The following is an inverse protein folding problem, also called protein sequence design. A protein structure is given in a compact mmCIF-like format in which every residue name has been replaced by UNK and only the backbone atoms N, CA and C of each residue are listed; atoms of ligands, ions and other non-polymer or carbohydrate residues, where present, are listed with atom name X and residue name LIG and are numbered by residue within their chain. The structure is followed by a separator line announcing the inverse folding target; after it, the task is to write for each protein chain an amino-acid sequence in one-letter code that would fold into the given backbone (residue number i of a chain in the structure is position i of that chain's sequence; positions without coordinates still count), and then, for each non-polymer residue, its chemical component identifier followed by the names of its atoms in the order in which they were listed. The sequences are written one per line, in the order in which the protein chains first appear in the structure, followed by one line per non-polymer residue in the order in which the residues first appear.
data_IF_064650018406
#
_entry.id   IF_064650018406
#
_cell.length_a   1.000
_cell.length_b   1.000
_cell.length_c   1.000
_cell.angle_alpha   90.00
_cell.angle_beta   90.00
_cell.angle_gamma   90.00
#
_symmetry.space_group_name_H-M   'P 1'
#
loop_
_entity.id
_entity.type
_entity.pdbx_description
1 polymer ?
#
# COMPACT_ATOMS: atom_id res chain seq x y z
N UNK A 1 -5.54 -56.21 55.50
CA UNK A 1 -4.24 -55.45 56.80
C UNK A 1 -3.69 -55.17 56.14
N UNK A 2 -3.56 -53.42 56.28
CA UNK A 2 -3.02 -52.17 55.96
C UNK A 2 -3.14 -51.64 54.61
N UNK A 3 -4.02 -50.39 54.48
CA UNK A 3 -3.84 -49.43 55.21
C UNK A 3 -2.85 -48.58 53.93
N UNK A 4 -3.17 -47.53 53.65
CA UNK A 4 -2.00 -46.78 52.43
C UNK A 4 -2.55 -45.28 52.03
N UNK A 5 -3.04 -44.17 52.34
CA UNK A 5 -3.17 -42.88 51.73
C UNK A 5 -2.00 -42.09 51.10
N UNK A 6 -2.27 -41.57 49.85
CA UNK A 6 -1.87 -40.13 49.50
C UNK A 6 -2.82 -39.44 48.38
N UNK A 7 -2.50 -38.59 48.41
CA UNK A 7 -3.10 -37.22 48.14
C UNK A 7 -3.02 -36.93 47.05
N UNK A 8 -4.14 -36.46 46.29
CA UNK A 8 -3.76 -35.23 45.48
C UNK A 8 -4.34 -34.18 45.83
N UNK A 9 -3.40 -33.37 45.36
CA UNK A 9 -3.75 -31.69 45.62
C UNK A 9 -4.39 -30.80 44.34
N UNK A 10 -5.73 -31.01 44.38
CA UNK A 10 -6.03 -30.26 43.58
C UNK A 10 -6.16 -27.97 43.09
N UNK A 11 -6.49 -27.80 42.34
CA UNK A 11 -6.22 -26.07 42.06
C UNK A 11 -7.74 -25.54 42.91
N UNK A 12 -8.02 -24.44 42.91
CA UNK A 12 -9.15 -23.60 43.32
C UNK A 12 -10.03 -22.99 42.54
N UNK A 13 -11.16 -23.08 42.48
CA UNK A 13 -12.10 -22.53 41.70
C UNK A 13 -12.97 -21.31 42.45
N UNK A 14 -13.60 -20.54 41.47
CA UNK A 14 -14.42 -19.75 41.84
C UNK A 14 -15.22 -19.88 43.10
N UNK A 15 -15.28 -18.86 43.97
CA UNK A 15 -16.67 -18.65 45.38
C UNK A 15 -16.76 -17.50 45.60
N UNK A 16 -18.13 -17.04 45.36
CA UNK A 16 -18.88 -15.79 45.28
C UNK A 16 -20.00 -15.76 46.50
N UNK A 17 -19.38 -14.94 47.15
CA UNK A 17 -20.36 -14.43 48.01
C UNK A 17 -20.43 -13.14 48.44
N UNK A 18 -21.96 -12.77 48.63
CA UNK A 18 -22.73 -11.54 48.78
C UNK A 18 -22.80 -11.61 50.23
N UNK A 19 -22.64 -10.48 50.92
CA UNK A 19 -23.34 -10.55 52.23
C UNK A 19 -23.94 -8.74 52.00
N UNK A 20 -25.13 -8.52 52.88
CA UNK A 20 -25.61 -7.38 53.27
C UNK A 20 -24.78 -6.37 54.43
N UNK A 21 -24.86 -5.19 54.54
CA UNK A 21 -25.54 -4.82 55.90
C UNK A 21 -24.50 -3.88 56.90
N UNK A 22 -25.14 -2.97 57.33
CA UNK A 22 -24.84 -1.99 58.63
C UNK A 22 -23.40 -1.52 59.16
N UNK A 23 -23.97 -0.31 58.81
CA UNK A 23 -23.85 0.89 59.49
C UNK A 23 -22.66 0.75 61.01
N UNK A 24 -21.70 1.78 61.01
CA UNK A 24 -21.45 2.68 62.12
C UNK A 24 -20.92 3.76 62.03
N UNK A 25 -21.10 4.79 62.46
CA UNK A 25 -20.89 6.30 62.33
C UNK A 25 -19.87 6.46 63.97
N UNK A 26 -19.18 7.78 63.83
CA UNK A 26 -18.46 8.57 64.92
C UNK A 26 -17.20 8.91 64.22
N UNK A 27 -16.86 9.87 64.71
CA UNK A 27 -17.27 11.45 64.76
C UNK A 27 -15.35 11.85 65.04
N UNK A 28 -15.80 13.12 64.50
CA UNK A 28 -15.17 14.40 64.91
C UNK A 28 -13.28 14.50 65.26
N UNK A 29 -12.28 15.39 65.03
CA UNK A 29 -11.43 16.57 65.18
C UNK A 29 -11.19 17.27 64.19
N UNK A 30 -12.05 18.73 64.91
CA UNK A 30 -11.18 19.88 64.67
C UNK A 30 -9.30 19.64 64.75
N UNK A 31 -8.87 20.88 63.82
CA UNK A 31 -7.38 22.02 64.59
C UNK A 31 -8.11 22.82 63.59
N UNK A 32 -8.36 24.24 63.12
CA UNK A 32 -7.50 25.01 62.47
C UNK A 32 -6.21 25.82 63.15
N UNK A 33 -5.27 26.17 62.46
CA UNK A 33 -4.59 27.60 62.74
C UNK A 33 -3.86 28.70 62.05
N UNK A 34 -3.87 29.30 61.14
CA UNK A 34 -2.91 30.49 61.17
C UNK A 34 -1.64 30.15 60.38
N UNK A 35 -0.53 30.96 59.79
CA UNK A 35 -1.24 32.28 58.93
C UNK A 35 0.61 32.34 58.23
N UNK A 36 0.61 32.76 57.07
CA UNK A 36 1.21 34.18 56.51
C UNK A 36 2.69 33.30 55.72
N UNK A 37 2.51 35.12 55.07
CA UNK A 37 3.68 34.67 53.48
C UNK A 37 4.70 35.60 53.65
N UNK A 38 5.58 35.40 52.53
CA UNK A 38 6.80 35.97 52.22
C UNK A 38 7.22 35.76 50.66
N UNK A 39 7.59 36.77 50.20
CA UNK A 39 7.43 37.83 49.16
C UNK A 39 9.09 37.59 48.19
N UNK A 40 9.24 37.19 47.33
CA UNK A 40 9.98 37.06 46.20
C UNK A 40 10.79 38.37 45.62
N UNK A 41 11.88 39.05 45.52
CA UNK A 41 12.01 40.41 44.82
C UNK A 41 13.37 40.20 44.13
N UNK A 42 13.29 40.54 43.00
CA UNK A 42 13.97 41.38 42.12
C UNK A 42 15.34 39.96 41.27
N UNK A 43 15.57 40.32 40.38
CA UNK A 43 15.72 40.67 38.99
C UNK A 43 17.04 41.50 39.41
N UNK A 44 18.47 40.75 38.55
CA UNK A 44 19.64 41.52 38.25
C UNK A 44 20.13 40.78 36.71
N UNK A 45 20.40 41.45 35.94
CA UNK A 45 21.10 41.18 34.32
C UNK A 45 22.24 41.34 34.75
N UNK A 46 23.15 40.43 33.53
CA UNK A 46 24.48 40.69 33.08
C UNK A 46 24.34 39.86 31.69
N UNK A 47 24.90 40.33 30.83
CA UNK A 47 25.55 39.96 29.52
C UNK A 47 26.92 39.81 29.41
N UNK A 48 27.36 39.10 28.84
CA UNK A 48 28.93 39.23 27.95
C UNK A 48 28.50 39.38 26.46
N UNK A 49 29.30 40.06 25.62
CA UNK A 49 29.42 39.97 23.97
C UNK A 49 31.06 39.17 24.00
N UNK A 50 30.80 38.13 23.10
CA UNK A 50 32.28 37.90 22.65
C UNK A 50 32.13 37.10 21.02
N UNK A 51 32.70 38.01 19.83
CA UNK A 51 32.34 37.38 18.89
C UNK A 51 33.20 36.36 18.50
N UNK A 52 32.92 35.68 17.95
CA UNK A 52 33.31 34.40 17.13
C UNK A 52 33.00 34.23 15.63
N UNK A 53 33.54 33.24 14.65
CA UNK A 53 32.99 33.66 13.16
C UNK A 53 32.60 32.45 12.92
N UNK A 54 31.73 32.93 11.55
CA UNK A 54 30.56 31.82 10.93
C UNK A 54 31.23 30.60 10.28
N UNK A 55 31.46 29.73 10.66
CA UNK A 55 32.27 28.16 9.77
C UNK A 55 31.13 28.02 9.04
N UNK A 56 30.54 27.47 7.77
CA UNK A 56 29.67 26.74 7.28
C UNK A 56 29.67 25.48 7.16
N UNK A 57 28.27 25.30 7.92
CA UNK A 57 28.69 23.45 8.03
C UNK A 57 27.99 22.89 6.87
N UNK A 58 29.05 22.00 6.23
CA UNK A 58 28.82 20.75 5.85
C UNK A 58 27.91 19.45 6.28
N UNK A 59 27.08 19.27 5.47
CA UNK A 59 25.90 18.01 6.16
C UNK A 59 26.86 17.02 6.25
N UNK A 60 27.22 16.43 7.52
CA UNK A 60 27.79 15.42 8.00
C UNK A 60 26.78 14.32 7.39
N UNK A 61 28.40 13.53 6.46
CA UNK A 61 27.40 11.97 5.82
C UNK A 61 27.66 10.66 7.41
N UNK A 62 26.17 9.89 7.31
CA UNK A 62 26.49 8.96 8.42
C UNK A 62 27.74 7.60 8.18
N UNK A 63 28.29 7.82 7.19
CA UNK A 63 29.51 6.91 6.84
C UNK A 63 30.35 6.68 7.98
N UNK A 64 29.90 5.82 8.64
CA UNK A 64 31.22 4.97 10.11
C UNK A 64 32.12 3.87 9.00
N UNK A 65 32.91 4.70 8.28
CA UNK A 65 34.20 3.31 7.91
C UNK A 65 35.75 4.26 7.46
N UNK A 66 36.48 3.14 7.55
CA UNK A 66 38.14 3.84 7.46
C UNK A 66 38.38 4.38 6.55
N UNK A 67 38.69 5.69 5.85
CA UNK A 67 39.01 6.01 4.28
C UNK A 67 40.43 6.08 3.84
N UNK A 68 41.25 4.84 4.66
CA UNK A 68 42.53 5.24 4.24
C UNK A 68 42.92 4.14 2.91
N UNK A 69 41.76 4.37 1.94
CA UNK A 69 41.95 3.33 0.47
C UNK A 69 41.04 3.90 -0.16
N UNK A 70 40.22 5.47 -0.28
CA UNK A 70 39.40 5.90 -1.81
C UNK A 70 40.20 6.07 -2.69
N UNK A 71 40.73 5.54 -3.89
CA UNK A 71 41.06 6.08 -5.18
C UNK A 71 40.48 6.39 -5.90
N UNK A 72 40.49 8.56 -6.16
CA UNK A 72 39.65 8.69 -7.12
C UNK A 72 39.34 8.21 -8.18
N UNK A 73 38.36 7.54 -8.42
CA UNK A 73 37.68 7.49 -10.07
C UNK A 73 37.52 8.47 -10.68
N UNK A 74 37.83 8.99 -11.98
CA UNK A 74 37.21 10.16 -12.81
C UNK A 74 36.19 9.81 -13.32
N UNK A 75 34.84 9.74 -12.26
CA UNK A 75 33.59 9.57 -13.86
C UNK A 75 33.55 10.20 -14.87
N UNK A 76 33.51 9.76 -15.86
CA UNK A 76 33.31 9.56 -17.30
C UNK A 76 31.81 9.32 -17.27
N UNK A 77 30.85 10.70 -17.03
CA UNK A 77 29.46 11.29 -17.52
C UNK A 77 29.30 10.92 -18.83
N UNK A 78 29.04 9.81 -19.32
CA UNK A 78 27.95 10.28 -20.59
C UNK A 78 27.07 10.82 -20.20
N UNK A 79 26.85 11.71 -21.74
CA UNK A 79 25.84 12.86 -22.05
C UNK A 79 24.58 11.70 -22.23
N UNK A 80 23.42 11.53 -21.47
CA UNK A 80 22.27 10.94 -21.95
C UNK A 80 21.06 11.71 -23.10
N UNK A 81 20.87 11.34 -23.84
CA UNK A 81 20.43 12.22 -24.92
C UNK A 81 18.74 11.90 -24.76
N UNK A 82 18.12 12.64 -24.27
CA UNK A 82 16.67 12.22 -23.82
C UNK A 82 15.78 12.54 -25.50
N UNK A 83 15.10 11.35 -26.22
CA UNK A 83 14.47 11.42 -27.44
C UNK A 83 13.32 10.99 -27.01
N UNK A 84 11.80 11.70 -27.14
CA UNK A 84 10.90 11.94 -26.33
C UNK A 84 10.01 11.73 -27.90
N UNK A 85 9.66 10.56 -27.93
CA UNK A 85 8.68 10.00 -29.17
C UNK A 85 7.30 10.12 -28.43
N UNK A 86 6.71 11.37 -29.09
CA UNK A 86 5.42 11.80 -28.50
C UNK A 86 4.32 10.74 -28.80
N UNK A 87 3.33 10.07 -28.44
CA UNK A 87 2.34 8.90 -28.52
C UNK A 87 0.99 10.14 -28.74
N UNK A 88 0.45 9.80 -29.46
CA UNK A 88 -0.76 10.28 -29.54
C UNK A 88 -1.51 9.61 -28.72
N UNK A 89 -2.80 10.50 -28.36
CA UNK A 89 -3.93 10.38 -27.25
C UNK A 89 -4.94 11.13 -28.23
N UNK A 90 -6.24 10.29 -28.51
CA UNK A 90 -7.43 10.59 -28.93
C UNK A 90 -8.15 11.60 -28.33
N UNK A 91 -8.66 12.39 -29.32
CA UNK A 91 -9.50 13.88 -28.97
C UNK A 91 -10.53 13.20 -27.69
N UNK A 92 -10.12 14.28 -26.55
CA UNK A 92 -11.48 14.52 -25.45
C UNK A 92 -12.05 15.64 -25.70
N UNK A 93 -13.43 15.87 -25.85
CA UNK A 93 -13.85 17.50 -26.06
C UNK A 93 -13.45 17.85 -25.44
N UNK A 94 -12.92 18.90 -25.92
CA UNK A 94 -12.41 20.09 -25.45
C UNK A 94 -13.63 21.19 -25.23
N UNK A 95 -14.09 21.47 -24.00
CA UNK A 95 -15.18 22.49 -24.16
C UNK A 95 -14.27 23.67 -24.24
N UNK A 96 -14.65 24.88 -25.47
CA UNK A 96 -14.30 25.62 -25.54
C UNK A 96 -14.84 26.99 -24.34
N UNK A 97 -13.71 27.18 -23.86
CA UNK A 97 -13.69 28.51 -22.85
C UNK A 97 -12.78 29.37 -23.71
N UNK A 98 -13.71 30.14 -24.49
CA UNK A 98 -13.90 31.02 -24.51
C UNK A 98 -12.78 32.11 -24.38
N UNK A 99 -11.17 32.17 -24.56
CA UNK A 99 -9.77 32.45 -24.09
C UNK A 99 -10.46 34.03 -24.00
N UNK A 100 -10.24 34.55 -22.14
CA UNK A 100 -9.43 35.79 -22.03
C UNK A 100 -9.11 36.80 -23.50
N UNK A 101 -9.41 37.89 -23.98
CA UNK A 101 -8.50 38.17 -25.08
C UNK A 101 -7.31 38.75 -24.65
N UNK A 102 -6.18 37.77 -25.48
CA UNK A 102 -4.62 38.14 -25.42
C UNK A 102 -3.92 39.35 -25.34
N UNK A 103 -3.20 39.25 -23.73
CA UNK A 103 -2.58 40.46 -23.19
C UNK A 103 -1.50 40.08 -23.86
N UNK A 104 -0.91 41.03 -24.65
CA UNK A 104 0.58 40.89 -25.68
C UNK A 104 1.77 40.31 -24.71
N UNK A 105 1.93 38.97 -25.90
CA UNK A 105 3.04 38.08 -25.66
C UNK A 105 4.02 39.27 -26.06
N UNK A 106 4.43 39.46 -24.81
CA UNK A 106 6.15 40.50 -24.48
C UNK A 106 6.87 39.13 -24.42
N UNK A 107 7.64 39.46 -25.53
CA UNK A 107 8.74 38.44 -25.58
C UNK A 107 9.84 38.43 -24.56
N UNK A 108 9.40 38.22 -22.89
CA UNK A 108 10.15 38.76 -22.12
C UNK A 108 11.17 37.19 -21.77
N UNK A 109 12.55 37.93 -21.84
CA UNK A 109 13.68 37.06 -21.62
C UNK A 109 13.13 36.41 -20.07
N UNK A 110 13.86 35.09 -19.93
CA UNK A 110 13.22 33.80 -18.58
C UNK A 110 14.84 35.11 -17.65
N UNK A 111 14.36 35.19 -16.91
CA UNK A 111 15.79 36.32 -15.80
C UNK A 111 14.93 35.49 -15.22
N UNK A 112 15.93 34.67 -13.48
CA UNK A 112 15.56 34.78 -12.18
C UNK A 112 14.48 35.89 -11.52
N UNK A 113 15.07 37.25 -11.92
CA UNK A 113 13.94 38.42 -11.50
C UNK A 113 12.23 38.05 -12.13
N UNK A 114 11.89 37.16 -13.39
CA UNK A 114 10.71 37.66 -13.83
C UNK A 114 10.00 35.98 -13.72
N UNK A 115 10.91 35.19 -12.84
CA UNK A 115 10.08 33.68 -12.89
C UNK A 115 9.29 33.49 -11.53
N UNK A 116 7.85 33.16 -11.40
CA UNK A 116 6.86 32.90 -10.66
C UNK A 116 6.24 31.61 -10.97
N UNK A 117 5.56 31.32 -9.93
CA UNK A 117 4.85 29.94 -9.88
C UNK A 117 3.44 30.50 -10.66
N UNK A 118 3.01 29.66 -10.90
CA UNK A 118 1.63 29.16 -11.76
C UNK A 118 0.66 30.04 -10.61
N UNK A 119 -0.29 30.84 -11.10
CA UNK A 119 -1.49 31.13 -9.55
C UNK A 119 -2.05 30.13 -9.30
N UNK A 120 -2.04 29.64 -7.78
CA UNK A 120 -3.02 28.65 -7.97
C UNK A 120 -1.96 27.16 -7.20
N UNK A 121 -0.46 27.42 -7.90
CA UNK A 121 -0.18 26.20 -7.46
C UNK A 121 0.46 25.95 -6.05
N UNK A 122 1.09 27.13 -5.21
CA UNK A 122 1.04 27.53 -4.30
C UNK A 122 0.36 28.77 -3.35
N UNK A 123 -0.44 27.67 -2.53
CA UNK A 123 -1.27 28.69 -1.85
C UNK A 123 -0.45 28.49 -0.17
N UNK A 124 -0.90 30.49 0.16
CA UNK A 124 -0.29 30.51 1.40
C UNK A 124 -0.93 29.61 2.66
N UNK A 125 0.19 29.24 3.66
CA UNK A 125 -0.81 28.37 5.22
C UNK A 125 -1.62 29.36 5.20
N UNK A 126 -2.20 29.38 6.38
CA UNK A 126 -3.17 30.15 7.26
C UNK A 126 -2.32 30.39 8.78
N UNK A 127 -1.36 30.79 8.99
CA UNK A 127 -0.79 31.32 10.40
C UNK A 127 -1.73 31.31 11.62
N UNK A 128 -2.42 30.30 12.28
CA UNK A 128 -3.20 30.66 13.31
C UNK A 128 -2.94 31.61 14.61
N UNK A 129 -3.93 32.18 15.34
CA UNK A 129 -3.43 32.45 16.77
C UNK A 129 -2.70 33.94 16.26
N UNK A 130 -2.50 34.99 15.07
CA UNK A 130 -2.54 36.48 14.64
C UNK A 130 -3.54 37.18 14.50
N UNK A 131 -3.86 37.40 16.04
CA UNK A 131 -5.11 38.45 15.53
C UNK A 131 -6.74 38.00 14.98
N UNK A 132 -7.75 39.02 15.14
CA UNK A 132 -9.17 38.08 14.65
C UNK A 132 -9.05 38.60 13.45
N UNK A 133 -8.66 39.51 12.77
CA UNK A 133 -8.75 39.64 11.34
C UNK A 133 -8.51 38.87 10.49
N UNK A 134 -7.10 38.21 11.00
CA UNK A 134 -6.82 36.96 10.06
C UNK A 134 -7.30 35.32 9.59
N UNK A 135 -8.83 35.79 10.53
CA UNK A 135 -9.56 34.67 10.37
C UNK A 135 -9.81 33.78 11.72
N UNK A 136 -8.63 33.22 11.87
CA UNK A 136 -8.43 32.23 13.06
C UNK A 136 -7.19 32.66 14.53
N UNK A 137 -7.78 33.53 14.56
CA UNK A 137 -7.36 34.57 16.07
C UNK A 137 -7.38 33.67 17.13
N UNK A 138 -8.42 34.29 17.73
CA UNK A 138 -8.59 33.22 19.51
C UNK A 138 -8.09 32.51 19.73
N UNK A 139 -9.42 31.54 18.84
CA UNK A 139 -9.58 30.50 19.72
C UNK A 139 -8.59 29.34 18.64
N UNK A 140 -8.30 29.96 17.83
CA UNK A 140 -7.72 29.06 16.14
C UNK A 140 -8.66 28.24 15.80
N UNK A 141 -9.70 28.21 15.89
CA UNK A 141 -10.78 27.67 15.36
C UNK A 141 -11.15 26.51 15.97
N UNK A 142 -10.86 26.35 17.37
CA UNK A 142 -10.88 24.76 18.66
C UNK A 142 -12.38 25.39 19.17
N UNK A 143 -12.82 26.01 19.52
CA UNK A 143 -13.79 26.43 20.22
C UNK A 143 -13.55 26.76 21.66
N UNK A 144 -14.22 26.75 22.32
CA UNK A 144 -14.37 26.64 24.18
C UNK A 144 -13.53 25.37 24.24
N UNK A 145 -13.06 25.56 26.10
CA UNK A 145 -12.60 24.21 26.46
C UNK A 145 -13.20 23.42 26.39
N UNK A 146 -12.38 21.76 25.70
CA UNK A 146 -12.69 20.61 25.67
C UNK A 146 -11.47 20.22 25.48
N UNK A 147 -11.63 18.80 25.51
CA UNK A 147 -10.77 17.72 25.09
C UNK A 147 -9.87 17.97 23.81
N UNK A 148 -10.98 18.34 22.58
CA UNK A 148 -9.91 18.54 21.30
C UNK A 148 -9.44 19.90 21.20
N UNK A 149 -9.36 20.72 22.17
CA UNK A 149 -8.77 22.18 21.93
C UNK A 149 -7.35 21.44 22.99
N UNK A 150 -7.26 21.26 23.16
CA UNK A 150 -6.22 20.93 24.30
C UNK A 150 -5.03 20.24 23.20
N UNK A 151 -3.85 21.05 23.73
CA UNK A 151 -2.21 20.51 23.39
C UNK A 151 -1.89 18.92 23.61
N UNK A 152 -1.94 17.72 22.59
CA UNK A 152 -1.36 16.30 22.53
C UNK A 152 -2.20 15.51 21.83
N UNK A 153 -1.67 14.27 22.18
CA UNK A 153 -2.78 13.36 20.90
C UNK A 153 -3.92 13.70 21.74
N UNK A 154 -4.76 13.82 20.26
CA UNK A 154 -6.82 13.68 20.27
C UNK A 154 -7.02 12.06 20.83
N UNK A 155 -7.99 11.87 21.17
CA UNK A 155 -8.72 10.47 21.24
C UNK A 155 -8.04 9.27 19.51
N UNK A 156 -7.84 8.20 20.27
CA UNK A 156 -7.59 7.31 18.69
C UNK A 156 -8.73 7.86 17.81
N UNK A 157 -8.61 7.15 16.48
CA UNK A 157 -9.37 7.01 15.36
C UNK A 157 -10.15 5.79 15.80
N UNK A 158 -11.52 6.00 15.93
CA UNK A 158 -12.53 4.76 15.95
C UNK A 158 -13.12 4.65 17.60
N UNK A 159 -12.41 5.74 17.99
CA UNK A 159 -13.29 5.69 19.87
C UNK A 159 -14.59 6.03 20.01
N UNK A 160 -15.56 5.54 20.48
CA UNK A 160 -17.16 6.04 20.41
C UNK A 160 -17.56 6.30 21.87
N UNK A 161 -16.73 6.98 22.79
CA UNK A 161 -16.74 7.72 24.09
C UNK A 161 -17.11 6.62 24.76
N UNK A 162 -16.73 5.62 24.71
CA UNK A 162 -16.73 4.38 26.04
C UNK A 162 -17.66 3.66 24.99
N UNK A 163 -18.30 3.47 24.43
CA UNK A 163 -19.47 2.69 23.88
C UNK A 163 -18.43 1.45 23.26
N UNK A 164 -18.83 0.32 23.24
CA UNK A 164 -17.83 -0.76 22.06
C UNK A 164 -18.10 -0.16 20.62
N UNK A 165 -16.90 -0.05 20.11
CA UNK A 165 -16.72 0.46 18.95
C UNK A 165 -17.00 -0.35 17.86
N UNK A 166 -17.23 0.32 16.81
CA UNK A 166 -17.71 -0.27 15.31
C UNK A 166 -16.81 -1.65 14.85
N UNK A 167 -15.72 -1.21 14.60
CA UNK A 167 -14.19 -2.69 14.75
C UNK A 167 -14.57 -3.58 15.24
N UNK A 168 -14.69 -3.87 16.65
CA UNK A 168 -15.16 -4.58 17.31
C UNK A 168 -16.87 -5.50 17.44
N UNK A 169 -17.83 -4.51 17.49
CA UNK A 169 -19.10 -5.10 17.33
C UNK A 169 -19.32 -5.87 15.89
N UNK A 170 -18.30 -5.82 14.36
CA UNK A 170 -18.52 -6.54 13.54
C UNK A 170 -17.51 -8.13 13.49
N UNK A 171 -17.76 -8.88 13.57
CA UNK A 171 -16.87 -10.07 13.38
C UNK A 171 -16.14 -9.90 12.60
N UNK A 172 -15.03 -10.85 12.66
CA UNK A 172 -14.06 -10.48 11.31
C UNK A 172 -13.97 -11.29 10.05
N UNK A 173 -13.16 -10.80 9.26
CA UNK A 173 -13.65 -11.47 7.83
C UNK A 173 -13.22 -12.53 8.03
N UNK A 174 -14.05 -13.47 7.00
CA UNK A 174 -14.11 -15.11 6.86
C UNK A 174 -12.48 -14.99 6.10
N UNK A 175 -11.69 -16.37 6.89
CA UNK A 175 -10.71 -17.00 6.41
C UNK A 175 -9.58 -15.88 7.15
N UNK A 176 -9.51 -14.58 7.24
CA UNK A 176 -8.39 -13.95 8.07
C UNK A 176 -8.23 -14.34 9.48
N UNK A 177 -9.95 -14.25 9.72
CA UNK A 177 -10.15 -15.26 11.41
C UNK A 177 -9.10 -16.07 11.85
N UNK A 178 -9.58 -17.36 11.37
CA UNK A 178 -8.68 -18.35 11.62
C UNK A 178 -7.51 -18.57 10.88
N UNK A 179 -6.54 -17.66 10.92
CA UNK A 179 -5.38 -17.36 9.96
C UNK A 179 -5.18 -17.79 9.07
N UNK A 180 -6.01 -18.48 8.40
CA UNK A 180 -5.81 -18.87 6.55
C UNK A 180 -5.10 -17.77 5.81
N UNK A 181 -4.17 -17.82 4.79
CA UNK A 181 -3.21 -17.20 4.02
C UNK A 181 -4.96 -16.18 3.11
N UNK A 182 -4.64 -15.08 2.46
CA UNK A 182 -5.21 -14.51 2.08
C UNK A 182 -4.64 -15.11 0.67
N UNK A 183 -5.71 -15.27 -0.63
CA UNK A 183 -5.54 -15.20 -2.11
C UNK A 183 -4.54 -14.33 -2.67
N UNK A 184 -3.36 -14.89 -3.63
CA UNK A 184 -3.05 -13.85 -4.12
C UNK A 184 -2.88 -14.24 -5.10
N UNK A 185 -2.68 -13.28 -6.24
CA UNK A 185 -2.60 -13.29 -7.53
C UNK A 185 -1.51 -14.47 -8.45
N UNK A 186 -1.91 -15.49 -9.16
CA UNK A 186 -1.27 -16.15 -9.82
C UNK A 186 -0.88 -16.39 -10.90
N UNK A 187 -1.53 -15.09 -11.79
CA UNK A 187 -0.98 -15.06 -13.30
C UNK A 187 -1.07 -13.43 -13.52
N UNK A 188 -0.38 -12.94 -14.45
CA UNK A 188 -1.07 -11.83 -14.96
C UNK A 188 -1.81 -11.79 -15.81
N UNK A 189 -3.33 -11.38 -15.63
CA UNK A 189 -4.43 -11.06 -16.46
C UNK A 189 -4.09 -10.03 -17.73
N UNK A 190 -4.22 -10.07 -19.20
CA UNK A 190 -4.62 -9.66 -19.94
C UNK A 190 -5.42 -9.50 -20.56
N UNK A 191 -6.66 -9.17 -21.01
CA UNK A 191 -7.62 -9.05 -22.14
C UNK A 191 -7.22 -8.93 -23.84
N UNK A 192 -8.06 -9.19 -24.29
CA UNK A 192 -8.29 -9.62 -25.77
C UNK A 192 -7.85 -7.82 -26.21
N UNK A 193 -9.15 -7.07 -25.41
CA UNK A 193 -8.89 -5.63 -25.88
C UNK A 193 -8.03 -4.76 -25.51
N UNK A 194 -6.95 -5.18 -24.86
CA UNK A 194 -5.55 -4.31 -24.79
C UNK A 194 -4.74 -4.98 -25.64
N UNK A 195 -4.83 -5.78 -26.45
CA UNK A 195 -4.07 -6.58 -27.21
C UNK A 195 -4.15 -6.04 -28.14
N UNK A 196 -5.78 -5.59 -28.96
CA UNK A 196 -6.08 -4.79 -29.81
C UNK A 196 -5.68 -2.76 -29.97
N UNK A 197 -6.07 -2.82 -29.02
CA UNK A 197 -5.55 -1.04 -28.48
C UNK A 197 -3.84 -1.37 -28.55
N UNK A 198 -3.15 -2.40 -28.19
CA UNK A 198 -2.00 -2.05 -28.56
C UNK A 198 -1.23 -2.35 -30.14
N UNK A 199 -2.09 -2.57 -30.72
CA UNK A 199 -1.93 -2.73 -32.83
C UNK A 199 -0.57 -3.39 -32.85
N UNK A 200 -0.96 -4.70 -32.19
CA UNK A 200 -0.26 -5.53 -33.34
C UNK A 200 -0.90 -5.87 -34.87
N UNK A 201 0.74 -5.73 -35.66
CA UNK A 201 0.45 -6.53 -36.71
C UNK A 201 0.04 -8.15 -36.67
N UNK A 202 -0.47 -8.38 -37.99
CA UNK A 202 -0.75 -9.90 -38.48
C UNK A 202 0.40 -10.85 -38.12
N UNK A 203 0.38 -11.84 -37.61
CA UNK A 203 1.73 -13.11 -37.80
C UNK A 203 2.49 -12.26 -36.44
N UNK A 204 2.06 -11.12 -35.61
CA UNK A 204 2.96 -10.85 -34.19
C UNK A 204 2.86 -11.93 -33.39
N UNK A 205 4.23 -12.13 -32.67
CA UNK A 205 3.95 -12.96 -31.35
C UNK A 205 3.78 -11.95 -29.82
N UNK A 206 2.72 -12.50 -29.69
CA UNK A 206 1.80 -11.71 -28.27
C UNK A 206 2.63 -12.76 -27.27
N UNK A 207 3.78 -12.71 -26.19
CA UNK A 207 4.28 -12.88 -25.57
C UNK A 207 4.40 -11.79 -23.84
N UNK A 208 5.01 -12.31 -22.50
CA UNK A 208 5.00 -11.21 -21.79
C UNK A 208 6.28 -10.44 -22.19
N UNK A 209 7.44 -10.83 -23.08
CA UNK A 209 8.52 -9.80 -22.83
C UNK A 209 7.32 -9.06 -24.51
N UNK A 210 7.19 -9.40 -25.60
CA UNK A 210 6.61 -8.62 -26.00
C UNK A 210 5.54 -7.98 -25.45
N UNK A 211 5.19 -7.89 -24.55
CA UNK A 211 3.72 -6.47 -23.95
C UNK A 211 4.51 -6.11 -22.83
N UNK A 212 5.78 -6.32 -22.47
CA UNK A 212 6.66 -5.40 -21.77
C UNK A 212 7.23 -4.39 -22.73
N UNK A 213 7.53 -4.84 -24.26
CA UNK A 213 8.16 -4.03 -24.69
C UNK A 213 7.34 -3.07 -25.65
N UNK A 214 5.85 -3.24 -25.92
CA UNK A 214 4.87 -2.20 -26.06
C UNK A 214 4.66 -1.34 -24.69
N UNK A 215 4.81 -1.54 -23.95
CA UNK A 215 4.49 -1.19 -22.62
C UNK A 215 3.33 -1.21 -22.38
N UNK A 216 2.24 -2.30 -22.73
CA UNK A 216 1.39 -2.95 -21.75
C UNK A 216 1.02 -3.40 -20.48
N UNK A 217 2.19 -3.82 -20.11
CA UNK A 217 2.49 -4.83 -18.74
C UNK A 217 3.85 -3.82 -18.65
N UNK A 218 3.73 -3.62 -17.47
CA UNK A 218 4.45 -3.44 -16.55
C UNK A 218 4.80 -4.10 -14.93
N UNK A 219 5.52 -5.23 -15.01
CA UNK A 219 5.34 -5.94 -13.93
C UNK A 219 6.76 -5.78 -13.19
N UNK A 220 5.67 -5.48 -11.76
CA UNK A 220 6.63 -5.24 -10.96
C UNK A 220 6.71 -6.45 -9.39
N UNK A 221 7.87 -6.31 -8.82
CA UNK A 221 7.96 -6.99 -7.31
C UNK A 221 7.82 -8.91 -7.87
N UNK A 222 5.93 -9.00 -7.25
CA UNK A 222 5.79 -10.53 -7.17
C UNK A 222 5.40 -10.79 -8.76
N UNK A 223 4.91 -10.01 -9.37
CA UNK A 223 4.11 -10.13 -10.67
C UNK A 223 4.97 -10.13 -11.81
N UNK A 224 6.39 -10.15 -11.86
CA UNK A 224 7.63 -10.72 -12.38
C UNK A 224 7.99 -11.59 -12.80
N UNK A 225 7.18 -12.79 -11.56
CA UNK A 225 7.81 -13.85 -11.76
C UNK A 225 6.84 -15.03 -11.81
N UNK A 226 5.43 -14.40 -12.15
CA UNK A 226 3.81 -14.62 -12.39
C UNK A 226 4.11 -14.92 -13.65
N UNK A 227 3.25 -16.18 -14.44
CA UNK A 227 3.38 -16.24 -15.98
C UNK A 227 1.83 -15.46 -16.22
N UNK A 228 1.87 -15.27 -17.98
CA UNK A 228 0.71 -14.47 -18.50
C UNK A 228 -0.56 -15.68 -18.64
N UNK A 229 -1.69 -14.89 -18.36
CA UNK A 229 -3.21 -15.47 -18.58
C UNK A 229 -3.77 -14.63 -19.74
N UNK A 230 -4.28 -15.13 -20.58
CA UNK A 230 -5.18 -14.18 -21.68
C UNK A 230 -6.74 -14.50 -20.84
N UNK A 231 -7.60 -13.59 -20.80
CA UNK A 231 -8.77 -13.24 -20.64
C UNK A 231 -9.42 -12.72 -21.96
N UNK A 232 -10.96 -13.50 -22.31
CA UNK A 232 -11.49 -12.69 -23.63
C UNK A 232 -12.28 -11.70 -23.35
N UNK A 233 -12.21 -10.88 -22.69
CA UNK A 233 -12.79 -9.19 -22.76
C UNK A 233 -12.18 -8.38 -24.40
N UNK A 234 -13.66 -7.81 -24.75
CA UNK A 234 -13.21 -7.68 -26.39
C UNK A 234 -13.33 -8.33 -27.36
N UNK A 235 -13.03 -8.02 -28.45
CA UNK A 235 -13.07 -8.86 -29.69
C UNK A 235 -11.28 -9.03 -30.40
N UNK A 236 -10.90 -9.38 -31.38
CA UNK A 236 -9.59 -9.54 -31.86
C UNK A 236 -9.71 -9.90 -33.25
N UNK A 237 -9.87 -9.14 -34.12
CA UNK A 237 -9.62 -8.85 -35.93
C UNK A 237 -8.33 -9.49 -36.17
N UNK A 238 -7.54 -9.36 -35.49
CA UNK A 238 -5.82 -9.62 -36.34
C UNK A 238 -5.81 -11.19 -35.77
N UNK A 239 -5.22 -11.64 -36.70
CA UNK A 239 -4.44 -12.78 -36.36
C UNK A 239 -2.70 -12.58 -35.86
N UNK A 240 -2.83 -12.98 -34.69
CA UNK A 240 -1.77 -13.07 -33.46
C UNK A 240 -0.94 -14.45 -33.54
N UNK A 241 -0.08 -14.98 -32.76
CA UNK A 241 0.93 -16.18 -32.71
C UNK A 241 0.41 -15.82 -31.08
N UNK A 242 0.09 -16.16 -29.87
CA UNK A 242 -0.53 -16.11 -28.58
C UNK A 242 0.25 -17.21 -27.59
N UNK A 243 1.43 -16.37 -27.17
CA UNK A 243 2.39 -17.75 -26.26
C UNK A 243 2.02 -17.09 -24.87
N UNK A 244 1.40 -18.08 -24.24
CA UNK A 244 0.69 -17.68 -22.80
C UNK A 244 0.77 -19.37 -21.98
N UNK A 245 0.57 -18.96 -20.65
CA UNK A 245 0.66 -19.91 -19.68
C UNK A 245 -0.75 -20.76 -19.62
N UNK A 246 -1.94 -19.79 -19.62
CA UNK A 246 -3.53 -20.18 -19.46
C UNK A 246 -4.54 -19.25 -20.33
N UNK A 247 -5.13 -20.13 -20.80
CA UNK A 247 -6.69 -19.17 -21.17
C UNK A 247 -7.74 -18.90 -20.53
N UNK A 248 -8.47 -18.13 -20.73
CA UNK A 248 -10.09 -18.29 -20.03
C UNK A 248 -10.44 -19.42 -21.27
N UNK A 249 -11.67 -20.14 -21.32
CA UNK A 249 -12.54 -20.54 -22.05
C UNK A 249 -13.11 -20.01 -23.04
N UNK A 250 -13.60 -18.67 -23.01
CA UNK A 250 -14.20 -17.54 -23.73
C UNK A 250 -13.00 -16.99 -24.60
N UNK A 251 -11.41 -17.24 -23.92
CA UNK A 251 -10.35 -16.48 -24.66
C UNK A 251 -9.98 -17.84 -25.93
N UNK A 252 -9.94 -18.89 -25.67
CA UNK A 252 -9.79 -19.86 -26.61
C UNK A 252 -10.68 -19.85 -27.84
N UNK A 253 -11.90 -19.92 -27.41
CA UNK A 253 -13.20 -19.62 -28.83
C UNK A 253 -12.94 -18.47 -29.57
N UNK A 254 -12.79 -17.54 -28.70
CA UNK A 254 -12.66 -16.35 -29.45
C UNK A 254 -11.72 -16.51 -30.42
N UNK A 255 -10.30 -16.77 -30.17
CA UNK A 255 -9.20 -16.81 -30.56
C UNK A 255 -8.71 -17.92 -31.48
N UNK A 256 -9.83 -19.26 -31.27
CA UNK A 256 -9.27 -19.77 -32.62
C UNK A 256 -10.57 -19.21 -33.87
N UNK A 257 -11.67 -18.88 -33.34
CA UNK A 257 -12.74 -18.09 -34.23
C UNK A 257 -11.71 -17.27 -34.93
N UNK A 258 -11.38 -16.21 -34.57
CA UNK A 258 -10.54 -15.52 -35.18
C UNK A 258 -9.33 -15.97 -36.05
N UNK A 259 -8.97 -17.11 -36.35
CA UNK A 259 -7.64 -18.03 -36.95
C UNK A 259 -6.38 -17.59 -36.07
N UNK A 260 -6.17 -17.36 -34.72
CA UNK A 260 -5.06 -17.29 -34.34
C UNK A 260 -4.85 -18.05 -33.71
N UNK A 261 -3.44 -18.23 -33.56
CA UNK A 261 -2.33 -19.49 -33.31
C UNK A 261 -2.06 -19.44 -31.57
N UNK A 262 -2.57 -20.77 -30.70
CA UNK A 262 -2.78 -20.67 -29.53
C UNK A 262 -1.01 -21.44 -28.49
N UNK A 263 -0.42 -21.01 -28.89
CA UNK A 263 0.46 -22.03 -27.67
C UNK A 263 0.44 -21.77 -26.41
N UNK A 264 0.13 -23.05 -25.55
CA UNK A 264 0.52 -22.97 -24.28
C UNK A 264 1.51 -23.70 -23.69
N UNK A 265 2.32 -22.74 -22.87
CA UNK A 265 3.44 -22.58 -22.34
C UNK A 265 3.59 -23.83 -20.83
N UNK A 266 4.93 -24.51 -21.30
CA UNK A 266 4.58 -25.48 -19.91
C UNK A 266 5.11 -25.14 -18.65
N UNK A 267 4.19 -25.33 -17.40
CA UNK A 267 4.79 -25.05 -16.31
C UNK A 267 6.35 -25.28 -15.68
N UNK A 268 6.17 -25.02 -15.05
CA UNK A 268 7.73 -25.54 -14.02
C UNK A 268 6.84 -26.91 -13.33
N UNK A 269 7.39 -27.82 -13.31
CA UNK A 269 7.27 -29.42 -13.40
C UNK A 269 7.12 -29.85 -11.65
N UNK A 270 6.27 -30.31 -11.52
CA UNK A 270 5.91 -30.62 -9.70
C UNK A 270 6.72 -32.05 -9.73
N UNK A 271 7.67 -32.28 -8.75
CA UNK A 271 8.70 -33.06 -8.24
C UNK A 271 7.02 -34.21 -7.71
N UNK A 272 7.42 -35.46 -7.46
CA UNK A 272 6.58 -35.86 -7.64
C UNK A 272 7.63 -37.24 -7.13
N UNK A 273 7.34 -38.40 -5.80
CA UNK A 273 7.59 -39.31 -4.92
C UNK A 273 7.46 -40.13 -6.31
N UNK A 274 8.66 -41.65 -6.34
CA UNK A 274 8.85 -42.69 -7.28
C UNK A 274 7.36 -43.56 -6.90
N UNK A 275 7.25 -43.67 -5.65
CA UNK A 275 6.23 -44.50 -5.28
C UNK A 275 4.37 -43.30 -5.88
N UNK A 276 4.36 -42.34 -5.78
CA UNK A 276 3.65 -41.68 -6.43
C UNK A 276 3.31 -41.76 -7.80
N UNK A 277 4.17 -42.29 -8.83
CA UNK A 277 4.69 -41.75 -10.10
C UNK A 277 3.98 -43.64 -10.35
N UNK A 278 4.32 -44.34 -9.48
CA UNK A 278 3.90 -45.78 -9.61
C UNK A 278 2.24 -45.70 -9.69
N UNK A 279 2.39 -45.34 -8.40
CA UNK A 279 0.60 -45.29 -8.46
C UNK A 279 -0.61 -44.59 -9.32
N UNK A 280 0.31 -43.75 -9.83
CA UNK A 280 -0.22 -42.82 -11.46
C UNK A 280 -0.59 -43.70 -12.48
N UNK A 281 0.90 -44.13 -12.52
CA UNK A 281 0.82 -45.04 -13.73
C UNK A 281 -0.08 -46.10 -13.87
N UNK A 282 -0.25 -47.17 -12.40
CA UNK A 282 -1.19 -48.18 -12.55
C UNK A 282 -2.61 -47.61 -12.76
N UNK A 283 -2.94 -46.96 -12.17
CA UNK A 283 -4.20 -45.83 -12.54
C UNK A 283 -4.81 -45.88 -13.94
N UNK A 284 -3.14 -45.09 -14.95
CA UNK A 284 -3.56 -44.64 -16.35
C UNK A 284 -3.55 -46.08 -16.73
N UNK A 285 -2.99 -47.18 -16.59
CA UNK A 285 -3.19 -48.60 -17.14
C UNK A 285 -4.29 -49.10 -17.11
N UNK A 286 -5.00 -48.83 -15.86
CA UNK A 286 -6.71 -49.96 -15.21
C UNK A 286 -7.35 -48.85 -16.37
N UNK A 287 -7.71 -47.54 -16.11
CA UNK A 287 -8.42 -46.57 -17.65
C UNK A 287 -8.14 -47.13 -18.73
N UNK A 288 -6.95 -47.17 -19.04
CA UNK A 288 -6.66 -47.22 -20.45
C UNK A 288 -7.52 -49.04 -21.08
N UNK A 289 -7.13 -50.20 -20.40
CA UNK A 289 -7.76 -51.17 -20.30
C UNK A 289 -8.90 -51.25 -20.11
N UNK A 290 -9.56 -50.34 -19.60
CA UNK A 290 -11.24 -50.27 -19.19
C UNK A 290 -11.95 -49.76 -20.55
N UNK A 291 -11.10 -48.80 -20.84
CA UNK A 291 -12.01 -48.07 -22.02
C UNK A 291 -11.95 -48.78 -23.22
N UNK A 292 -10.27 -49.17 -23.46
CA UNK A 292 -10.11 -50.37 -24.92
C UNK A 292 -11.08 -51.74 -24.81
N UNK A 293 -11.38 -51.97 -23.81
CA UNK A 293 -12.30 -52.99 -23.31
C UNK A 293 -14.05 -52.34 -23.52
N UNK A 294 -14.10 -51.15 -23.49
CA UNK A 294 -15.52 -50.53 -23.30
C UNK A 294 -15.68 -50.24 -25.22
N UNK A 295 -14.53 -49.75 -25.67
CA UNK A 295 -14.58 -49.55 -27.29
C UNK A 295 -14.66 -51.25 -28.19
N UNK A 296 -14.24 -52.65 -27.68
CA UNK A 296 -14.49 -53.56 -28.47
C UNK A 296 -15.86 -53.85 -28.20
N UNK A 297 -16.41 -53.69 -26.58
CA UNK A 297 -17.77 -54.17 -26.86
C UNK A 297 -19.07 -53.53 -27.32
N UNK A 298 -18.31 -52.20 -27.69
CA UNK A 298 -19.67 -51.19 -28.58
C UNK A 298 -19.04 -50.93 -30.06
N UNK A 299 -17.77 -51.60 -30.20
CA UNK A 299 -18.11 -52.37 -32.07
C UNK A 299 -18.21 -53.59 -32.16
#
# INVERSE_FOLDING_TARGET
MGGGVQAQAGGPYLLRVHLHGVLVRVKTASHHFNSSPMAALLSVSSAPSSRTPLFLHHPSSPFKGNVRNLKANPCQFLTIKLEVKGKVRKSGVVVASQGSPSSVVDNVRFRLDNLGPQPGSRKKAKRKGRGISAGQGNSCGFGMRGQKSRSGPGVMKGFEGGQMPLYRRIPKLRGIAGGMHAGLPKYVPVNLKDIEAAGFQEGEEVSLDSLKKKGLINPSGRERRLPLKILGAGELSVKLNIKARAFSSSAKEKLEAAGCSITVLPGRKKWLKPSVIKNLARAEEYFAKKRAAAEQASS
#
